data_IF_585213706335
#
_entry.id   IF_585213706335
#
_cell.length_a   1.000
_cell.length_b   1.000
_cell.length_c   1.000
_cell.angle_alpha   90.00
_cell.angle_beta   90.00
_cell.angle_gamma   90.00
#
_symmetry.space_group_name_H-M   'P 1'
#
loop_
_entity.id
_entity.type
_entity.pdbx_description
1 polymer ?
#
# COMPACT_ATOMS: atom_id res chain seq x y z
N UNK A 1 25.66 11.54 -35.70
CA UNK A 1 25.93 10.99 -34.10
C UNK A 1 24.87 11.56 -33.42
N UNK A 2 24.60 12.61 -33.66
CA UNK A 2 23.68 13.29 -32.48
C UNK A 2 21.95 12.62 -32.28
N UNK A 3 21.39 12.29 -33.61
CA UNK A 3 20.17 11.87 -34.16
C UNK A 3 20.36 10.41 -33.10
N UNK A 4 21.32 9.74 -33.70
CA UNK A 4 21.09 7.98 -33.05
C UNK A 4 21.58 8.28 -31.82
N UNK A 5 22.17 9.40 -30.98
CA UNK A 5 22.22 9.40 -29.08
C UNK A 5 20.59 10.02 -28.66
N UNK A 6 20.13 10.49 -29.36
CA UNK A 6 18.80 10.97 -28.88
C UNK A 6 17.64 9.81 -28.81
N UNK A 7 18.05 8.96 -30.24
CA UNK A 7 16.72 7.74 -30.33
C UNK A 7 17.15 7.00 -29.39
N UNK A 8 18.23 6.46 -28.94
CA UNK A 8 19.10 5.73 -27.65
C UNK A 8 18.45 6.31 -25.96
N UNK A 9 18.11 7.69 -25.74
CA UNK A 9 18.13 8.31 -24.51
C UNK A 9 16.62 7.89 -24.63
N UNK A 10 16.23 8.19 -25.61
CA UNK A 10 14.32 7.82 -25.71
C UNK A 10 14.26 6.68 -25.46
N UNK A 11 14.82 5.98 -26.05
CA UNK A 11 14.75 4.84 -26.18
C UNK A 11 14.42 3.99 -24.59
N UNK A 12 15.73 4.16 -23.82
CA UNK A 12 15.68 4.03 -22.39
C UNK A 12 14.92 4.45 -21.55
N UNK A 13 14.83 5.83 -21.90
CA UNK A 13 13.78 6.65 -20.97
C UNK A 13 12.65 6.15 -21.16
N UNK A 14 12.07 5.62 -21.90
CA UNK A 14 11.12 5.21 -22.31
C UNK A 14 10.56 3.55 -22.03
N UNK A 15 11.58 2.83 -22.12
CA UNK A 15 11.55 1.55 -20.94
C UNK A 15 11.69 1.85 -19.61
N UNK A 16 12.00 2.86 -19.21
CA UNK A 16 11.97 2.70 -17.55
C UNK A 16 10.94 3.61 -17.27
N UNK A 17 10.03 4.16 -18.26
CA UNK A 17 8.77 5.00 -17.96
C UNK A 17 7.91 3.31 -17.55
N UNK A 18 7.77 2.65 -19.02
CA UNK A 18 7.01 1.21 -18.59
C UNK A 18 7.60 0.76 -17.67
N UNK A 19 8.73 0.40 -17.25
CA UNK A 19 9.14 -0.58 -15.95
C UNK A 19 8.51 0.86 -14.52
N UNK A 20 8.00 1.80 -14.80
CA UNK A 20 7.93 2.19 -13.78
C UNK A 20 6.05 1.75 -13.15
N UNK A 21 5.67 1.96 -14.35
CA UNK A 21 4.10 1.41 -14.41
C UNK A 21 4.15 -0.12 -13.76
N UNK A 22 4.57 -0.99 -14.40
CA UNK A 22 4.49 -2.60 -13.74
C UNK A 22 4.76 -2.28 -12.32
N UNK A 23 6.09 -1.59 -12.32
CA UNK A 23 6.83 -1.56 -10.50
C UNK A 23 5.25 -1.63 -9.44
N UNK A 24 4.53 -0.32 -10.25
CA UNK A 24 3.42 0.09 -9.04
C UNK A 24 2.69 -0.72 -8.81
N UNK A 25 2.21 -1.99 -9.73
CA UNK A 25 1.71 -3.19 -9.49
C UNK A 25 2.24 -4.53 -9.11
N UNK A 26 3.45 -4.56 -8.58
CA UNK A 26 4.00 -5.66 -9.40
C UNK A 26 4.56 -6.22 -7.12
N UNK A 27 4.80 -7.09 -6.56
CA UNK A 27 5.36 -7.63 -5.48
C UNK A 27 6.54 -7.01 -5.13
N UNK A 28 6.97 -6.11 -4.46
CA UNK A 28 8.76 -5.44 -4.33
C UNK A 28 9.27 -6.50 -3.24
N UNK A 29 8.50 -6.50 -2.45
CA UNK A 29 9.28 -6.96 -1.16
C UNK A 29 8.65 -8.55 -0.53
N UNK A 30 8.98 -9.52 0.36
CA UNK A 30 8.19 -10.20 0.63
C UNK A 30 8.90 -10.48 1.84
N UNK A 31 8.08 -10.48 3.15
CA UNK A 31 8.25 -11.15 4.69
C UNK A 31 7.41 -12.25 4.71
N UNK A 32 8.04 -13.53 5.48
CA UNK A 32 7.45 -14.49 5.62
C UNK A 32 7.95 -15.07 7.62
N UNK A 33 6.83 -15.41 7.90
CA UNK A 33 7.02 -15.48 9.43
C UNK A 33 6.94 -17.43 9.46
N UNK A 34 7.81 -18.01 10.22
CA UNK A 34 7.85 -19.61 10.50
C UNK A 34 8.02 -19.90 11.69
N UNK A 35 7.41 -20.48 12.33
CA UNK A 35 7.43 -20.97 14.05
C UNK A 35 6.71 -22.72 13.77
N UNK A 36 7.09 -23.45 15.36
CA UNK A 36 6.61 -24.39 15.30
C UNK A 36 5.28 -24.38 15.59
N UNK A 37 4.46 -23.63 15.41
CA UNK A 37 3.09 -23.25 15.52
C UNK A 37 2.24 -23.08 14.36
N UNK A 38 2.89 -22.43 13.15
CA UNK A 38 2.70 -22.61 11.90
C UNK A 38 3.55 -23.94 11.27
N UNK A 39 3.21 -24.82 10.79
CA UNK A 39 3.64 -26.24 10.13
C UNK A 39 3.01 -26.09 9.11
N UNK A 40 4.10 -26.27 8.60
CA UNK A 40 5.00 -26.42 6.85
C UNK A 40 3.58 -27.44 5.83
N UNK A 41 2.49 -27.89 7.00
CA UNK A 41 1.87 -28.51 5.92
C UNK A 41 0.44 -27.31 5.70
N UNK A 42 0.29 -26.70 6.76
CA UNK A 42 -0.75 -25.71 6.21
C UNK A 42 0.12 -24.23 5.78
N UNK A 43 1.26 -24.17 6.47
CA UNK A 43 1.70 -22.65 6.02
C UNK A 43 3.34 -23.09 5.27
N UNK A 44 3.25 -23.64 3.72
CA UNK A 44 4.45 -24.21 3.29
C UNK A 44 5.41 -22.97 2.95
N UNK A 45 5.02 -21.87 3.24
CA UNK A 45 5.94 -20.48 3.22
C UNK A 45 5.79 -19.67 4.03
N UNK A 46 5.61 -20.41 4.93
CA UNK A 46 5.00 -19.76 6.32
C UNK A 46 4.14 -18.59 6.17
N UNK A 47 3.99 -17.75 7.03
CA UNK A 47 2.63 -16.39 7.24
C UNK A 47 3.23 -15.05 6.11
N UNK A 48 3.10 -15.50 5.21
CA UNK A 48 4.09 -14.78 4.30
C UNK A 48 2.52 -13.77 3.64
N UNK A 49 3.71 -12.02 4.09
CA UNK A 49 3.04 -10.77 2.91
C UNK A 49 3.85 -10.42 1.79
N UNK A 50 3.09 -9.56 1.21
CA UNK A 50 3.79 -9.26 0.38
C UNK A 50 4.08 -7.25 0.48
N UNK A 51 4.52 -6.70 0.28
CA UNK A 51 4.72 -5.40 0.44
C UNK A 51 5.08 -4.80 -1.33
N UNK A 52 3.80 -4.08 -2.22
CA UNK A 52 3.59 -3.54 -3.00
C UNK A 52 3.70 -2.11 -2.67
N UNK A 53 3.82 -1.00 -3.89
CA UNK A 53 4.02 0.47 -3.86
C UNK A 53 2.21 1.08 -3.27
N UNK A 54 1.69 0.29 -3.28
CA UNK A 54 -0.35 0.65 -3.54
C UNK A 54 -0.35 -0.04 -2.31
N UNK A 55 -0.10 -1.12 -1.25
CA UNK A 55 -0.44 -1.85 0.13
C UNK A 55 0.47 -2.67 0.15
N UNK A 56 -0.11 -3.68 1.39
CA UNK A 56 0.43 -5.37 1.78
C UNK A 56 -0.92 -5.64 1.66
N UNK A 57 -0.37 -6.81 1.12
CA UNK A 57 -1.44 -7.74 0.28
C UNK A 57 -0.73 -9.45 0.78
N UNK A 58 -1.84 -10.05 0.85
CA UNK A 58 -1.72 -11.96 1.21
C UNK A 58 -0.74 -12.20 0.12
N UNK A 59 0.50 -13.28 1.22
CA UNK A 59 1.23 -14.12 0.58
C UNK A 59 0.78 -15.70 0.32
N UNK A 60 -0.09 -15.68 0.86
CA UNK A 60 -0.68 -17.03 1.46
C UNK A 60 -1.55 -17.08 0.50
N UNK A 61 -1.20 -19.32 -0.08
CA UNK A 61 -2.14 -19.65 -0.99
C UNK A 61 -2.94 -20.27 -0.58
N UNK A 62 -4.14 -20.61 -1.09
CA UNK A 62 -5.18 -22.04 -0.79
C UNK A 62 -4.63 -23.15 -1.25
N UNK A 63 -4.85 -23.92 -0.20
CA UNK A 63 -4.14 -25.33 -0.56
C UNK A 63 -5.43 -25.84 -0.43
N UNK A 64 -4.82 -27.13 -1.49
CA UNK A 64 -5.84 -28.09 -1.96
C UNK A 64 -5.36 -29.41 -1.30
N UNK A 65 -5.80 -29.90 -0.42
CA UNK A 65 -5.64 -31.84 0.57
C UNK A 65 -6.93 -32.10 0.33
N UNK A 66 -6.68 -33.28 0.57
CA UNK A 66 -7.48 -34.38 0.49
C UNK A 66 -8.18 -34.58 1.82
N UNK A 67 -7.51 -34.05 2.96
CA UNK A 67 -8.50 -33.91 3.88
C UNK A 67 -8.78 -32.86 4.48
N UNK A 68 -8.33 -31.78 3.82
CA UNK A 68 -9.18 -30.32 4.53
C UNK A 68 -9.02 -29.48 2.77
N UNK A 69 -10.75 -29.10 2.79
CA UNK A 69 -11.03 -28.60 2.15
C UNK A 69 -10.64 -26.53 2.82
N UNK A 70 -10.17 -26.34 1.85
CA UNK A 70 -10.22 -24.77 2.23
C UNK A 70 -10.94 -24.21 1.27
N UNK A 71 -12.04 -23.27 1.84
CA UNK A 71 -12.89 -22.76 0.45
C UNK A 71 -11.67 -21.40 0.24
N UNK A 72 -11.17 -20.55 1.04
CA UNK A 72 -10.79 -19.10 0.99
C UNK A 72 -9.51 -19.42 1.11
N UNK A 73 -8.29 -18.72 0.43
CA UNK A 73 -7.02 -18.59 1.16
C UNK A 73 -6.47 -18.45 2.36
N UNK A 74 -5.89 -18.48 3.26
CA UNK A 74 -5.57 -18.48 4.92
C UNK A 74 -4.77 -16.73 4.53
N UNK A 75 -5.83 -15.36 5.80
CA UNK A 75 -5.21 -14.59 5.21
C UNK A 75 -3.91 -14.29 6.17
N UNK A 76 -2.84 -14.52 5.42
CA UNK A 76 -1.27 -14.17 6.12
C UNK A 76 -1.41 -12.73 6.95
N UNK A 77 -2.14 -11.78 6.48
CA UNK A 77 -2.15 -10.10 6.56
C UNK A 77 -2.61 -10.55 8.38
N UNK A 78 -3.48 -11.22 8.38
CA UNK A 78 -4.32 -10.85 9.56
C UNK A 78 -3.52 -12.22 10.52
N UNK A 79 -2.91 -12.86 10.46
CA UNK A 79 -1.81 -14.15 11.00
C UNK A 79 -1.14 -12.79 11.92
N UNK A 80 0.02 -12.07 10.63
CA UNK A 80 0.66 -11.24 11.18
C UNK A 80 0.62 -10.13 11.96
N UNK A 81 -0.85 -9.56 11.84
CA UNK A 81 -1.06 -8.86 12.52
C UNK A 81 -1.49 -9.28 13.90
N UNK A 82 -2.13 -10.51 14.04
CA UNK A 82 -2.28 -11.16 15.65
C UNK A 82 -1.17 -11.44 15.96
N UNK A 83 0.00 -12.20 15.32
CA UNK A 83 1.22 -12.32 15.92
C UNK A 83 1.72 -11.00 16.23
N UNK A 84 1.53 -9.58 15.74
CA UNK A 84 2.50 -8.55 16.05
C UNK A 84 1.63 -7.55 16.93
N UNK A 85 0.31 -7.74 17.42
CA UNK A 85 -0.72 -7.58 18.42
C UNK A 85 0.48 -8.35 19.51
N UNK A 86 0.71 -9.50 19.83
CA UNK A 86 0.78 -10.13 21.09
C UNK A 86 2.21 -10.00 21.38
N UNK A 87 3.05 -9.13 20.75
CA UNK A 87 4.36 -8.01 21.09
C UNK A 87 4.52 -6.89 21.18
N UNK A 88 3.02 -6.72 21.05
CA UNK A 88 2.93 -5.17 21.39
C UNK A 88 3.11 -4.37 19.96
N UNK A 89 3.21 -5.01 19.06
CA UNK A 89 3.63 -4.25 17.55
C UNK A 89 2.38 -3.60 17.08
N UNK A 90 1.46 -2.30 16.20
CA UNK A 90 0.96 -1.81 15.62
C UNK A 90 0.77 -3.01 14.41
N UNK A 91 -0.66 -2.80 13.99
CA UNK A 91 -1.04 -3.95 12.43
C UNK A 91 -0.39 -3.16 11.74
N UNK A 92 -0.14 -3.77 10.35
CA UNK A 92 0.51 -3.50 9.36
C UNK A 92 -0.17 -2.20 8.17
N UNK A 93 -1.19 -2.23 8.83
CA UNK A 93 -2.20 -0.81 7.98
C UNK A 93 -1.32 0.60 9.21
N UNK A 94 -0.64 0.21 9.77
CA UNK A 94 -0.28 2.04 11.01
C UNK A 94 0.66 1.96 9.79
N UNK A 95 1.86 1.32 9.28
CA UNK A 95 3.36 1.49 8.63
C UNK A 95 2.72 2.33 7.43
N UNK A 96 3.64 3.11 6.91
CA UNK A 96 3.61 4.00 5.81
C UNK A 96 2.42 4.71 5.36
N UNK A 97 1.33 5.22 6.45
CA UNK A 97 -0.34 5.23 5.92
C UNK A 97 0.47 6.44 4.63
N UNK A 98 1.85 7.17 4.58
CA UNK A 98 1.34 8.24 3.95
C UNK A 98 2.23 8.15 2.36
N UNK A 99 2.67 7.49 2.45
CA UNK A 99 3.95 6.39 1.37
C UNK A 99 2.83 6.03 0.47
N UNK A 100 1.67 5.38 0.81
CA UNK A 100 1.16 4.33 0.14
C UNK A 100 0.05 5.27 0.02
N UNK A 101 -0.51 5.93 0.67
CA UNK A 101 -1.98 7.03 0.36
C UNK A 101 -1.41 8.18 -1.10
N UNK A 102 -0.07 8.95 -0.74
CA UNK A 102 0.84 9.35 -1.86
C UNK A 102 1.18 8.09 -3.18
N UNK A 103 0.81 7.17 -2.95
CA UNK A 103 2.15 6.19 -3.58
C UNK A 103 2.11 6.48 -5.18
N UNK A 104 0.84 6.91 -5.62
CA UNK A 104 0.49 6.63 -6.96
C UNK A 104 0.60 8.38 -7.21
N UNK A 105 0.71 8.88 -6.84
CA UNK A 105 1.16 10.89 -7.32
C UNK A 105 2.84 10.89 -7.46
N UNK A 106 3.25 10.04 -6.25
CA UNK A 106 4.76 9.91 -6.44
C UNK A 106 5.07 9.09 -7.50
N UNK A 107 4.54 8.25 -8.04
CA UNK A 107 4.83 7.53 -9.40
C UNK A 107 4.75 8.13 -10.45
N UNK A 108 3.54 8.85 -10.55
CA UNK A 108 3.08 9.89 -11.76
C UNK A 108 4.28 11.09 -11.71
N UNK A 109 4.68 11.91 -10.20
CA UNK A 109 5.69 12.83 -10.09
C UNK A 109 6.98 12.51 -11.01
N UNK A 110 7.57 11.02 -10.93
CA UNK A 110 8.64 10.17 -11.05
C UNK A 110 8.29 10.27 -12.58
N UNK A 111 7.53 9.63 -13.49
CA UNK A 111 7.01 9.32 -14.72
C UNK A 111 6.73 11.07 -15.79
N UNK A 112 6.16 12.16 -14.87
CA UNK A 112 6.42 13.28 -15.46
C UNK A 112 7.76 13.69 -15.56
N UNK A 113 8.49 13.92 -14.67
CA UNK A 113 10.01 13.76 -14.23
C UNK A 113 10.99 13.58 -15.68
N UNK A 114 10.61 12.37 -15.86
CA UNK A 114 11.53 11.27 -16.97
C UNK A 114 10.76 11.48 -18.35
N UNK A 115 9.67 12.05 -18.62
CA UNK A 115 8.77 12.90 -19.86
C UNK A 115 9.86 13.93 -19.90
N UNK A 116 10.09 14.79 -18.81
CA UNK A 116 10.68 16.18 -19.26
C UNK A 116 12.19 15.91 -19.19
N UNK A 117 12.74 15.11 -19.03
CA UNK A 117 13.84 14.76 -19.83
C UNK A 117 14.37 14.07 -20.64
N UNK A 118 13.18 13.72 -21.57
CA UNK A 118 12.91 13.26 -23.10
C UNK A 118 13.92 14.75 -23.29
N UNK A 119 13.29 16.02 -23.32
CA UNK A 119 13.50 17.23 -24.06
C UNK A 119 14.61 17.94 -23.72
N UNK A 120 15.21 18.57 -25.39
CA UNK A 120 16.69 19.21 -24.82
C UNK A 120 16.16 20.66 -25.21
N UNK A 121 15.54 20.79 -25.38
CA UNK A 121 14.84 22.32 -25.67
C UNK A 121 14.17 22.57 -23.77
N UNK A 122 14.73 23.73 -23.58
CA UNK A 122 14.12 24.13 -22.45
C UNK A 122 12.71 24.71 -22.34
N UNK A 123 12.03 25.32 -23.41
CA UNK A 123 11.04 25.75 -23.76
C UNK A 123 10.00 24.10 -23.86
N UNK A 124 10.52 23.61 -24.38
CA UNK A 124 9.64 22.46 -24.42
C UNK A 124 9.52 21.43 -23.30
N UNK A 125 10.59 21.13 -22.59
CA UNK A 125 10.88 20.79 -21.26
C UNK A 125 9.97 21.05 -20.49
N UNK A 126 10.10 22.33 -19.73
CA UNK A 126 9.12 23.22 -19.15
C UNK A 126 7.77 23.16 -19.30
N UNK A 127 6.97 23.03 -20.78
CA UNK A 127 5.92 23.02 -20.94
C UNK A 127 5.09 22.34 -20.36
N UNK A 128 6.17 20.66 -20.62
CA UNK A 128 5.70 19.39 -20.67
C UNK A 128 5.45 18.99 -18.94
N UNK A 129 6.53 19.49 -17.67
CA UNK A 129 6.59 19.51 -16.93
C UNK A 129 5.90 20.66 -16.00
N UNK A 130 5.29 20.88 -16.52
CA UNK A 130 4.09 22.31 -15.86
C UNK A 130 2.82 21.44 -16.02
N UNK A 131 2.65 21.38 -17.52
CA UNK A 131 1.51 20.34 -17.46
C UNK A 131 1.41 19.37 -17.15
N UNK A 132 2.33 18.73 -16.97
CA UNK A 132 1.83 17.21 -15.99
C UNK A 132 1.87 17.32 -14.47
N UNK A 133 2.48 18.59 -14.02
CA UNK A 133 2.73 18.80 -12.62
C UNK A 133 1.42 19.58 -12.21
N UNK A 134 0.71 20.11 -13.02
CA UNK A 134 -0.57 20.65 -13.12
C UNK A 134 -1.73 20.08 -13.06
N UNK A 135 -1.04 18.96 -13.99
CA UNK A 135 -2.07 17.95 -13.88
C UNK A 135 -2.31 17.22 -12.61
N UNK A 136 -0.82 16.79 -11.85
CA UNK A 136 -0.73 15.59 -10.66
C UNK A 136 -1.60 16.81 -9.62
N UNK A 137 -1.02 17.83 -9.56
CA UNK A 137 -1.15 18.39 -8.35
C UNK A 137 -3.05 19.17 -8.30
N UNK A 138 -3.60 18.91 -9.50
CA UNK A 138 -4.96 18.87 -9.68
C UNK A 138 -5.74 18.17 -9.10
N UNK A 139 -5.37 16.59 -9.33
CA UNK A 139 -5.62 15.39 -9.13
C UNK A 139 -5.57 15.28 -7.58
N UNK A 140 -4.62 15.32 -7.21
CA UNK A 140 -4.07 15.19 -6.10
C UNK A 140 -4.59 16.12 -4.83
N UNK A 141 -4.87 17.28 -5.30
CA UNK A 141 -6.04 18.19 -4.82
C UNK A 141 -7.69 17.72 -4.26
N UNK A 142 -7.75 17.64 -5.80
CA UNK A 142 -9.43 16.70 -6.06
C UNK A 142 -9.54 15.16 -5.17
N UNK A 143 -8.15 14.23 -5.10
CA UNK A 143 -8.28 13.31 -4.46
C UNK A 143 -8.54 13.69 -2.90
N UNK A 144 -7.45 14.66 -1.88
CA UNK A 144 -7.11 14.60 -0.67
C UNK A 144 -8.32 15.53 -0.09
N UNK A 145 -8.72 16.41 -0.71
CA UNK A 145 -9.69 17.47 -0.22
C UNK A 145 -10.92 17.75 -1.13
N UNK A 146 -11.05 16.86 -2.34
CA UNK A 146 -12.39 16.93 -2.73
C UNK A 146 -13.90 16.15 -2.16
N UNK A 147 -14.67 16.47 -2.12
CA UNK A 147 -16.41 15.48 -2.45
C UNK A 147 -15.61 14.05 -2.87
N UNK A 148 -15.86 13.45 -2.22
CA UNK A 148 -15.74 11.45 -3.01
C UNK A 148 -14.29 11.78 -3.52
N UNK A 149 -13.57 12.62 -3.07
CA UNK A 149 -11.98 12.35 -3.94
C UNK A 149 -10.88 11.12 -3.51
N UNK A 150 -12.06 10.35 -2.29
CA UNK A 150 -11.01 8.44 -2.53
C UNK A 150 -11.51 8.39 -3.82
N UNK A 151 -12.40 8.20 -4.56
CA UNK A 151 -12.62 7.81 -5.54
C UNK A 151 -12.02 7.70 -6.76
N UNK A 152 -10.88 9.00 -6.18
CA UNK A 152 -9.56 8.78 -7.03
C UNK A 152 -8.65 8.46 -6.80
N UNK A 153 -8.52 7.38 -6.08
CA UNK A 153 -7.20 6.45 -5.73
C UNK A 153 -7.33 4.87 -6.16
N UNK A 154 -6.36 4.52 -6.25
CA UNK A 154 -6.00 3.33 -7.28
C UNK A 154 -6.65 2.40 -6.40
N UNK A 155 -7.23 0.87 -7.12
CA UNK A 155 -8.02 0.19 -6.64
C UNK A 155 -7.64 -1.07 -5.55
N UNK A 156 -5.82 -1.13 -5.74
CA UNK A 156 -4.74 -1.86 -4.68
C UNK A 156 -5.03 -1.25 -3.58
N UNK A 157 -4.80 0.46 -3.28
CA UNK A 157 -5.18 0.95 -1.90
C UNK A 157 -5.85 0.90 -1.47
N UNK A 158 -7.44 0.55 -2.35
CA UNK A 158 -8.50 1.51 -1.58
C UNK A 158 -9.47 -0.17 -1.03
N UNK A 159 -8.26 -1.35 -2.02
CA UNK A 159 -8.70 -2.70 -1.30
C UNK A 159 -7.41 -3.41 -0.15
N UNK A 160 -6.63 -2.64 -0.07
CA UNK A 160 -5.59 -3.17 1.06
C UNK A 160 -6.02 -2.43 2.43
N UNK A 161 -6.77 -1.44 2.14
CA UNK A 161 -7.44 -0.41 3.41
C UNK A 161 -8.59 -1.44 3.69
N UNK A 162 -9.25 -1.89 2.70
CA UNK A 162 -10.68 -2.84 3.16
C UNK A 162 -9.99 -3.85 4.04
N UNK A 163 -9.36 -4.76 2.92
CA UNK A 163 -9.25 -5.70 3.76
C UNK A 163 -8.46 -5.69 4.98
N UNK A 164 -7.36 -4.55 5.38
CA UNK A 164 -7.28 -4.80 6.82
C UNK A 164 -8.21 -4.31 7.86
N UNK A 165 -9.07 -4.15 7.48
CA UNK A 165 -10.48 -3.78 8.30
C UNK A 165 -11.93 -4.96 8.25
N UNK A 166 -11.82 -5.24 7.46
CA UNK A 166 -12.93 -6.85 6.98
C UNK A 166 -12.38 -7.76 7.85
N UNK A 167 -11.33 -8.08 8.62
CA UNK A 167 -10.64 -8.86 9.36
C UNK A 167 -11.32 -8.62 10.91
N UNK A 168 -12.76 -7.50 11.21
CA UNK A 168 -13.45 -7.59 11.75
C UNK A 168 -14.95 -8.30 11.37
N UNK A 169 -15.45 -8.54 10.28
CA UNK A 169 -16.38 -8.90 10.13
C UNK A 169 -16.42 -10.73 10.04
N UNK A 170 -15.34 -10.96 10.34
CA UNK A 170 -15.58 -12.02 11.18
C UNK A 170 -15.29 -12.50 12.48
N UNK A 171 -15.44 -11.06 12.95
CA UNK A 171 -14.85 -11.31 14.71
C UNK A 171 -16.42 -11.79 15.77
N UNK A 172 -17.58 -12.25 14.90
CA UNK A 172 -18.67 -12.54 15.50
C UNK A 172 -19.23 -14.26 14.78
N UNK A 173 -17.98 -14.53 13.92
CA UNK A 173 -18.39 -15.98 14.01
C UNK A 173 -17.57 -16.55 12.74
N UNK A 174 -15.89 -15.94 13.52
CA UNK A 174 -15.00 -17.95 12.68
C UNK A 174 -14.33 -18.38 13.73
N UNK A 175 -15.17 -19.30 14.05
CA UNK A 175 -15.01 -20.90 14.46
C UNK A 175 -14.77 -21.43 12.98
N UNK A 176 -13.37 -21.70 12.40
CA UNK A 176 -13.02 -22.57 11.71
C UNK A 176 -14.08 -23.41 11.26
N UNK A 177 -14.31 -23.38 9.61
CA UNK A 177 -15.10 -24.34 8.83
C UNK A 177 -14.46 -25.84 8.56
N UNK A 178 -14.38 -26.22 10.11
CA UNK A 178 -13.92 -27.68 10.12
C UNK A 178 -14.91 -28.08 11.48
N UNK A 179 -16.37 -28.64 11.07
CA UNK A 179 -17.38 -29.21 11.61
C UNK A 179 -18.67 -28.78 11.73
N UNK A 180 -19.23 -29.26 10.61
CA UNK A 180 -20.94 -29.20 11.02
C UNK A 180 -21.51 -29.49 12.16
N UNK A 181 -22.07 -28.51 12.78
CA UNK A 181 -22.41 -28.44 14.57
C UNK A 181 -22.20 -27.86 15.27
N UNK A 182 -22.47 -26.25 15.38
CA UNK A 182 -22.07 -24.95 15.61
C UNK A 182 -23.55 -24.45 15.53
N UNK A 183 -23.64 -23.64 16.86
CA UNK A 183 -25.18 -22.76 16.99
C UNK A 183 -25.51 -21.79 15.61
N UNK A 184 -24.67 -21.26 15.45
CA UNK A 184 -25.32 -20.60 14.03
C UNK A 184 -26.14 -21.65 12.87
N UNK A 185 -25.62 -23.16 12.69
CA UNK A 185 -26.62 -24.33 11.99
C UNK A 185 -27.62 -24.10 12.52
N UNK A 186 -27.77 -24.22 13.78
CA UNK A 186 -28.69 -24.16 14.76
C UNK A 186 -29.77 -23.16 14.89
N UNK A 187 -29.42 -22.12 14.59
CA UNK A 187 -30.05 -21.02 14.39
C UNK A 187 -30.75 -20.56 12.91
N UNK A 188 -30.20 -20.99 12.39
CA UNK A 188 -30.43 -21.02 10.78
C UNK A 188 -31.35 -21.93 10.27
N UNK A 189 -31.45 -23.51 11.07
CA UNK A 189 -32.51 -24.60 10.94
C UNK A 189 -33.57 -23.97 11.72
N UNK A 190 -33.58 -23.45 12.51
CA UNK A 190 -34.77 -22.85 13.18
C UNK A 190 -35.11 -21.19 13.05
N UNK A 191 -34.81 -20.78 12.03
CA UNK A 191 -35.32 -19.31 11.51
C UNK A 191 -36.20 -20.19 10.25
N UNK A 192 -35.34 -20.94 9.12
CA UNK A 192 -36.04 -21.49 8.49
C UNK A 192 -37.47 -22.56 9.07
N UNK A 193 -36.98 -23.05 9.60
CA UNK A 193 -38.17 -23.88 10.57
C UNK A 193 -39.45 -22.89 10.92
N UNK A 194 -39.13 -21.83 10.78
CA UNK A 194 -39.93 -20.77 11.30
C UNK A 194 -40.39 -20.17 10.42
N UNK A 195 -40.49 -20.61 8.87
CA UNK A 195 -40.80 -19.57 7.52
C UNK A 195 -39.79 -18.67 7.34
N UNK A 196 -38.70 -18.46 8.12
CA UNK A 196 -37.89 -17.24 7.69
C UNK A 196 -37.19 -17.56 6.51
N UNK A 197 -37.14 -16.94 5.62
CA UNK A 197 -35.31 -17.44 4.47
C UNK A 197 -34.09 -16.49 4.33
N UNK A 198 -33.39 -17.33 4.90
CA UNK A 198 -31.89 -16.98 5.76
C UNK A 198 -31.00 -16.97 4.35
N UNK A 199 -30.71 -15.94 3.68
CA UNK A 199 -29.74 -15.96 2.62
C UNK A 199 -28.71 -15.52 3.17
N UNK A 200 -27.43 -15.89 3.49
CA UNK A 200 -25.96 -16.02 4.29
C UNK A 200 -25.73 -14.70 3.21
N UNK A 201 -24.70 -13.96 3.99
CA UNK A 201 -23.87 -12.57 3.22
C UNK A 201 -23.30 -13.53 1.70
N UNK A 202 -22.51 -14.41 2.39
CA UNK A 202 -21.46 -15.47 1.32
C UNK A 202 -22.44 -15.54 -0.28
N UNK A 203 -23.50 -15.90 -0.04
CA UNK A 203 -24.24 -16.40 -1.04
C UNK A 203 -24.53 -15.25 -2.22
N UNK A 204 -24.78 -14.20 -1.42
CA UNK A 204 -25.09 -12.81 -2.18
C UNK A 204 -23.96 -12.41 -2.60
N UNK A 205 -23.30 -12.50 -2.04
CA UNK A 205 -21.76 -11.87 -2.04
C UNK A 205 -21.13 -13.46 -3.89
N UNK A 206 -21.20 -14.84 -3.77
CA UNK A 206 -21.26 -15.49 -4.23
C UNK A 206 -21.90 -15.18 -6.05
N UNK A 207 -23.21 -14.88 -5.19
CA UNK A 207 -24.28 -14.87 -6.50
C UNK A 207 -23.50 -13.01 -7.33
N UNK A 208 -22.65 -11.90 -6.57
CA UNK A 208 -22.63 -10.90 -6.77
C UNK A 208 -21.61 -10.54 -7.50
N UNK A 209 -20.36 -11.87 -6.96
CA UNK A 209 -18.71 -11.99 -7.68
C UNK A 209 -19.08 -12.74 -9.46
N UNK A 210 -20.47 -13.86 -9.31
CA UNK A 210 -20.85 -14.16 -10.63
C UNK A 210 -21.49 -13.44 -11.68
N UNK A 211 -22.43 -12.51 -11.40
CA UNK A 211 -22.41 -11.43 -12.13
C UNK A 211 -21.86 -10.27 -12.68
N UNK A 212 -20.66 -10.02 -11.77
CA UNK A 212 -19.78 -9.03 -12.78
C UNK A 212 -18.79 -8.56 -13.36
N UNK A 213 -18.50 -8.30 -14.41
CA UNK A 213 -17.14 -8.17 -14.94
C UNK A 213 -17.41 -6.49 -15.42
N UNK A 214 -16.68 -5.66 -14.28
CA UNK A 214 -15.59 -4.81 -14.98
C UNK A 214 -14.88 -4.06 -13.47
N UNK A 215 -14.13 -3.99 -13.23
CA UNK A 215 -12.96 -2.96 -12.24
C UNK A 215 -13.68 -2.39 -11.87
N UNK A 216 -14.25 -1.23 -13.06
CA UNK A 216 -14.90 0.38 -11.84
C UNK A 216 -15.81 -0.04 -11.10
N UNK A 217 -16.51 -1.35 -10.60
CA UNK A 217 -17.80 -2.05 -10.06
C UNK A 217 -17.34 -2.12 -8.64
N UNK A 218 -15.73 -3.11 -8.73
CA UNK A 218 -15.47 -3.51 -7.45
C UNK A 218 -15.00 -2.43 -7.00
N UNK A 219 -14.02 -1.75 -6.87
CA UNK A 219 -13.64 -0.49 -6.32
C UNK A 219 -14.77 0.73 -5.75
N UNK A 220 -15.71 0.67 -6.52
CA UNK A 220 -16.85 1.14 -5.79
C UNK A 220 -17.63 0.65 -5.05
N UNK A 221 -17.47 -1.08 -5.13
CA UNK A 221 -18.21 -1.38 -3.55
C UNK A 221 -17.43 -1.77 -2.54
N UNK A 222 -15.99 -1.69 -2.51
CA UNK A 222 -14.76 -1.21 -1.74
C UNK A 222 -14.72 0.07 -1.21
N UNK A 223 -15.20 1.01 -1.79
CA UNK A 223 -15.43 1.91 -1.00
C UNK A 223 -16.79 2.53 -0.52
N UNK A 224 -17.48 1.61 -0.91
CA UNK A 224 -19.15 1.15 0.26
C UNK A 224 -19.05 0.77 1.20
N UNK A 225 -18.33 -0.21 1.13
CA UNK A 225 -18.10 -0.92 2.59
C UNK A 225 -17.02 -0.27 3.57
N UNK A 226 -15.84 0.59 3.29
CA UNK A 226 -15.33 1.03 4.03
C UNK A 226 -16.21 2.47 4.59
N UNK A 227 -17.31 3.07 3.59
CA UNK A 227 -17.78 3.85 4.18
C UNK A 227 -19.27 3.72 4.86
N UNK A 228 -19.81 2.28 4.73
CA UNK A 228 -20.51 1.16 5.62
C UNK A 228 -19.85 1.20 7.33
N UNK A 229 -18.68 0.94 7.20
CA UNK A 229 -17.80 1.18 8.36
C UNK A 229 -17.58 2.29 8.76
N UNK A 230 -17.48 3.05 8.18
CA UNK A 230 -17.56 4.81 8.94
C UNK A 230 -18.56 5.33 9.27
N UNK A 231 -19.65 4.77 8.60
CA UNK A 231 -21.11 5.60 8.90
C UNK A 231 -21.48 5.02 10.79
N UNK A 232 -21.08 3.63 11.07
CA UNK A 232 -20.93 2.71 12.11
C UNK A 232 -20.72 3.59 13.23
N UNK A 233 -19.29 3.85 12.69
CA UNK A 233 -18.34 4.15 13.72
C UNK A 233 -18.64 5.59 14.25
N UNK A 234 -19.10 6.62 13.09
CA UNK A 234 -19.94 7.71 13.34
C UNK A 234 -21.34 7.99 14.44
N UNK A 235 -22.12 7.11 14.07
CA UNK A 235 -22.96 6.72 14.81
C UNK A 235 -22.69 6.79 16.44
N UNK A 236 -21.65 5.90 16.63
CA UNK A 236 -20.91 5.86 18.16
C UNK A 236 -20.08 6.89 18.09
N UNK A 237 -19.63 7.70 17.90
CA UNK A 237 -18.65 9.08 18.32
C UNK A 237 -19.55 10.52 18.23
N UNK A 238 -18.99 11.04 18.83
CA UNK A 238 -19.85 12.81 18.81
C UNK A 238 -18.67 13.09 17.60
N UNK A 239 -17.44 12.73 18.44
CA UNK A 239 -16.30 13.84 17.31
C UNK A 239 -16.24 13.74 15.89
N UNK A 240 -16.22 12.20 15.20
CA UNK A 240 -16.59 11.87 13.44
C UNK A 240 -17.58 13.29 12.86
N UNK A 241 -16.93 13.46 11.96
CA UNK A 241 -17.33 14.71 10.97
C UNK A 241 -18.14 13.38 9.98
N UNK A 242 -19.41 14.15 9.38
CA UNK A 242 -20.01 13.51 8.52
C UNK A 242 -19.07 13.47 7.08
N UNK A 243 -19.32 11.81 6.57
CA UNK A 243 -18.85 11.20 5.29
C UNK A 243 -18.78 12.20 3.91
N UNK A 244 -17.49 12.73 3.80
CA UNK A 244 -17.67 13.54 2.79
C UNK A 244 -16.30 12.51 1.55
N UNK A 245 -15.95 11.86 2.02
CA UNK A 245 -15.09 10.68 1.05
C UNK A 245 -13.90 11.17 0.69
N UNK A 246 -13.61 12.30 0.97
CA UNK A 246 -12.09 13.18 0.75
C UNK A 246 -11.18 11.57 1.57
N UNK A 247 -9.77 11.57 0.66
CA UNK A 247 -8.47 10.71 0.87
C UNK A 247 -8.20 11.08 2.41
N UNK A 248 -8.18 12.62 2.69
CA UNK A 248 -7.59 12.99 4.04
C UNK A 248 -8.92 12.53 4.84
N UNK A 249 -10.27 12.37 4.88
CA UNK A 249 -11.19 12.51 5.79
C UNK A 249 -10.49 10.03 6.02
N UNK A 250 -10.61 9.36 4.96
CA UNK A 250 -10.33 8.00 4.58
C UNK A 250 -9.72 7.95 5.61
N UNK A 251 -7.91 8.38 5.23
CA UNK A 251 -6.96 8.04 5.96
C UNK A 251 -6.40 8.26 6.90
N UNK A 252 -7.15 9.36 7.77
CA UNK A 252 -6.99 9.88 9.55
C UNK A 252 -8.10 9.04 9.67
N UNK A 253 -9.05 8.52 9.47
CA UNK A 253 -10.21 7.79 10.29
C UNK A 253 -9.10 6.38 10.45
N UNK A 254 -9.36 5.79 9.11
CA UNK A 254 -9.02 4.24 8.66
C UNK A 254 -7.67 4.23 9.57
N UNK A 255 -6.43 5.14 10.03
CA UNK A 255 -5.73 5.31 10.75
C UNK A 255 -6.08 5.04 11.99
N UNK A 256 -6.93 6.07 11.95
CA UNK A 256 -7.13 6.04 14.05
C UNK A 256 -7.87 4.50 14.46
N UNK A 257 -9.12 3.85 13.91
CA UNK A 257 -9.37 2.77 13.59
C UNK A 257 -8.09 1.31 13.59
N UNK A 258 -7.56 1.43 13.05
CA UNK A 258 -6.07 0.32 12.80
C UNK A 258 -5.49 0.57 14.18
N UNK A 259 -4.94 1.58 14.87
CA UNK A 259 -4.39 1.93 15.91
C UNK A 259 -5.17 1.59 16.63
N UNK A 260 -6.34 1.84 16.85
CA UNK A 260 -7.02 1.13 18.01
C UNK A 260 -7.71 0.07 18.07
N UNK A 261 -7.06 -1.35 16.69
CA UNK A 261 -8.11 -1.94 17.16
C UNK A 261 -7.77 -3.71 17.85
N UNK A 262 -6.54 -3.09 17.77
CA UNK A 262 -5.99 -4.31 19.32
C UNK A 262 -5.65 -3.51 20.42
N UNK A 263 -5.79 -2.20 19.88
CA UNK A 263 -4.33 -1.16 21.79
C UNK A 263 -5.60 -0.17 21.74
N UNK A 264 -6.41 -0.04 22.03
CA UNK A 264 -7.34 1.11 22.63
C UNK A 264 -7.12 2.02 23.62
N UNK A 265 -5.93 2.62 23.27
CA UNK A 265 -5.00 3.51 24.32
C UNK A 265 -5.77 4.71 23.53
N UNK A 266 -6.01 5.61 23.62
CA UNK A 266 -6.61 7.06 23.43
C UNK A 266 -5.53 7.85 23.54
N UNK A 267 -4.80 7.63 24.52
CA UNK A 267 -3.75 8.89 24.81
C UNK A 267 -2.95 9.19 23.78
N UNK A 268 -2.43 7.51 23.09
CA UNK A 268 -1.26 7.48 22.22
C UNK A 268 -1.89 7.40 20.89
N UNK A 269 -3.07 7.42 20.62
CA UNK A 269 -3.64 7.08 19.07
C UNK A 269 -4.23 8.70 18.74
N UNK A 270 -5.19 9.34 19.93
CA UNK A 270 -5.18 10.51 19.08
C UNK A 270 -3.79 11.79 18.66
N UNK A 271 -2.56 11.83 19.77
CA UNK A 271 -1.23 12.57 18.94
C UNK A 271 -0.66 11.82 17.59
N UNK A 272 -1.15 10.63 17.44
CA UNK A 272 -0.03 9.84 16.16
C UNK A 272 -1.40 10.12 15.21
N UNK A 273 -2.57 10.62 15.39
CA UNK A 273 -3.46 10.84 14.11
C UNK A 273 -3.63 12.03 13.99
N UNK A 274 -3.26 13.21 14.85
CA UNK A 274 -2.92 14.35 14.68
C UNK A 274 -1.17 14.58 13.70
N UNK A 275 -0.40 13.85 14.29
CA UNK A 275 0.61 13.94 13.46
C UNK A 275 0.58 12.95 12.41
N UNK A 276 0.01 11.99 11.65
CA UNK A 276 -0.89 11.96 10.22
C UNK A 276 -1.54 12.95 9.64
N UNK A 277 -2.43 13.58 9.93
CA UNK A 277 -3.10 14.51 9.51
C UNK A 277 -1.89 15.64 9.41
N UNK A 278 -1.23 16.16 9.80
CA UNK A 278 -0.19 16.92 9.48
C UNK A 278 0.67 16.70 8.29
N UNK A 279 0.93 15.82 8.47
CA UNK A 279 1.90 14.83 7.62
C UNK A 279 1.55 14.76 6.12
N UNK A 280 0.20 14.54 6.18
CA UNK A 280 -0.45 14.45 5.07
C UNK A 280 -0.38 15.98 4.29
N UNK A 281 -0.60 16.93 5.36
CA UNK A 281 -0.97 18.47 4.61
C UNK A 281 0.61 19.01 4.44
N UNK A 282 1.77 18.25 5.21
CA UNK A 282 3.10 18.96 4.55
C UNK A 282 3.59 18.16 3.77
N UNK A 283 3.41 17.06 3.48
CA UNK A 283 4.02 16.41 2.26
C UNK A 283 2.97 16.27 0.75
N UNK A 284 1.94 17.01 1.26
CA UNK A 284 1.07 17.90 -0.18
C UNK A 284 2.02 19.10 -0.39
N UNK A 285 2.12 20.13 0.32
CA UNK A 285 2.34 20.73 0.07
C UNK A 285 4.07 20.86 -0.51
N UNK A 286 5.31 20.19 0.16
CA UNK A 286 6.36 19.56 -0.06
C UNK A 286 6.50 18.87 -1.95
N UNK A 287 4.91 18.39 -1.94
CA UNK A 287 5.37 17.86 -3.21
C UNK A 287 4.97 19.12 -4.32
N UNK A 288 3.91 20.05 -4.50
CA UNK A 288 3.77 20.76 -4.83
C UNK A 288 5.16 21.94 -4.78
N UNK A 289 5.74 22.32 -3.65
CA UNK A 289 7.26 22.85 -3.74
C UNK A 289 8.48 22.30 -4.37
N UNK A 290 8.50 20.71 -4.67
CA UNK A 290 9.22 20.02 -5.44
C UNK A 290 8.90 20.28 -6.81
N UNK A 291 7.77 20.47 -6.89
CA UNK A 291 7.05 20.16 -8.52
C UNK A 291 7.62 21.79 -9.06
N UNK A 292 7.51 23.08 -8.51
CA UNK A 292 7.81 24.03 -9.03
C UNK A 292 9.45 24.27 -8.75
N UNK A 293 9.97 23.66 -7.99
CA UNK A 293 11.93 23.65 -7.77
C UNK A 293 11.97 23.12 -9.02
N UNK A 294 11.38 21.77 -9.48
CA UNK A 294 11.88 20.70 -10.93
C UNK A 294 11.34 21.62 -12.08
N UNK A 295 10.44 22.16 -12.18
CA UNK A 295 10.22 23.53 -13.30
C UNK A 295 11.23 24.19 -13.42
N UNK A 296 11.75 24.95 -12.25
CA UNK A 296 12.51 26.07 -12.18
C UNK A 296 13.32 25.38 -12.56
N UNK A 297 14.85 24.70 -11.78
CA UNK A 297 15.39 23.96 -12.58
C UNK A 297 16.19 23.26 -13.72
N UNK A 298 14.46 23.33 -14.73
CA UNK A 298 14.55 23.23 -16.01
C UNK A 298 14.44 23.76 -17.10
N UNK A 299 15.05 25.46 -16.15
CA UNK A 299 15.36 26.61 -17.61
C UNK A 299 16.49 26.12 -18.44
N UNK A 300 17.40 25.52 -17.88
CA UNK A 300 18.82 25.25 -18.27
C UNK A 300 18.89 23.85 -18.87
N UNK A 301 20.22 23.77 -19.54
CA UNK A 301 20.23 22.32 -19.98
C UNK A 301 21.91 22.05 -19.03
N UNK A 302 21.57 21.97 -17.61
CA UNK A 302 22.82 22.02 -17.09
C UNK A 302 22.26 21.90 -15.78
N UNK A 303 23.35 21.85 -14.65
CA UNK A 303 23.32 21.89 -13.17
C UNK A 303 22.83 20.79 -12.34
N UNK A 304 22.89 20.71 -11.25
CA UNK A 304 22.23 19.92 -10.16
C UNK A 304 20.52 19.67 -10.46
N UNK A 305 19.87 21.08 -10.79
CA UNK A 305 18.22 20.57 -10.53
C UNK A 305 17.90 19.92 -12.02
N UNK A 306 18.73 20.22 -13.18
CA UNK A 306 17.89 19.27 -14.19
C UNK A 306 18.78 18.23 -14.34
N UNK A 307 19.47 17.61 -13.24
CA UNK A 307 20.04 16.10 -13.36
C UNK A 307 19.19 15.13 -12.43
N UNK A 308 18.17 16.05 -11.47
CA UNK A 308 17.24 15.32 -10.31
C UNK A 308 16.02 15.16 -11.60
N UNK A 309 15.76 15.38 -12.77
CA UNK A 309 14.96 14.58 -13.48
C UNK A 309 14.89 13.38 -14.04
N UNK A 310 15.94 12.86 -13.90
CA UNK A 310 16.89 11.77 -13.85
C UNK A 310 17.60 10.61 -12.96
N UNK A 311 18.07 11.65 -12.34
CA UNK A 311 18.38 11.12 -10.89
C UNK A 311 17.35 10.36 -9.57
N UNK A 312 16.65 11.39 -9.63
CA UNK A 312 15.64 10.97 -8.62
C UNK A 312 15.08 9.44 -8.17
N UNK A 313 14.80 9.63 -10.47
CA UNK A 313 14.21 8.03 -10.60
C UNK A 313 15.33 7.30 -10.41
N UNK A 314 16.27 7.37 -10.62
CA UNK A 314 17.06 6.30 -10.75
C UNK A 314 17.62 5.76 -9.08
N UNK A 315 17.25 6.61 -8.06
CA UNK A 315 17.46 6.37 -6.29
C UNK A 315 16.22 5.46 -6.39
N UNK A 316 15.23 5.50 -7.03
CA UNK A 316 13.88 4.77 -6.79
C UNK A 316 14.20 3.47 -5.70
N UNK A 317 15.23 2.52 -5.89
CA UNK A 317 15.39 1.58 -4.92
C UNK A 317 16.37 1.61 -3.79
N UNK A 318 16.95 2.62 -3.85
CA UNK A 318 17.45 3.15 -2.56
C UNK A 318 16.40 3.90 -2.13
N UNK A 319 15.74 4.74 -2.15
CA UNK A 319 14.18 5.25 -1.52
C UNK A 319 13.29 4.05 -1.21
N UNK A 320 13.40 3.28 -1.21
CA UNK A 320 12.75 1.97 -1.55
C UNK A 320 12.99 1.31 -0.13
N UNK A 321 14.45 0.96 -0.29
CA UNK A 321 15.32 0.14 1.48
C UNK A 321 15.03 1.32 2.45
N UNK A 322 15.43 2.59 2.25
CA UNK A 322 15.23 3.54 3.04
C UNK A 322 13.76 3.56 3.80
N UNK A 323 12.96 3.54 3.18
CA UNK A 323 11.64 3.76 3.68
C UNK A 323 10.91 2.24 4.02
N UNK A 324 11.42 1.54 3.36
CA UNK A 324 10.94 0.21 3.96
C UNK A 324 11.70 0.10 5.63
N UNK A 325 13.06 -0.07 5.59
CA UNK A 325 13.79 0.00 6.81
C UNK A 325 13.03 0.68 8.15
N UNK A 326 12.98 2.18 7.70
CA UNK A 326 12.74 3.31 8.84
C UNK A 326 11.04 2.46 8.97
N UNK A 327 10.13 2.29 8.49
CA UNK A 327 9.12 1.50 9.21
C UNK A 327 9.15 0.41 9.81
N UNK A 328 9.99 -0.65 9.48
CA UNK A 328 10.51 -1.69 10.09
C UNK A 328 10.93 -1.39 11.50
N UNK A 329 11.56 0.09 11.62
CA UNK A 329 12.83 0.47 12.97
C UNK A 329 11.38 0.59 13.84
N UNK A 330 10.42 1.39 13.16
CA UNK A 330 9.67 2.32 13.85
C UNK A 330 8.43 1.22 14.46
N UNK A 331 8.15 0.03 13.84
CA UNK A 331 7.82 -0.70 14.13
C UNK A 331 7.85 -1.80 15.50
N UNK A 332 9.02 -1.84 15.74
CA UNK A 332 10.00 -2.63 16.42
C UNK A 332 10.20 -1.68 17.51
N UNK A 333 10.25 -0.31 17.63
CA UNK A 333 10.94 0.26 18.34
C UNK A 333 9.65 1.35 19.00
N UNK A 334 8.05 1.04 18.42
CA UNK A 334 7.29 1.93 18.94
C UNK A 334 5.85 0.82 19.35
N UNK A 335 6.41 -0.13 20.25
CA UNK A 335 5.87 -1.02 20.97
C UNK A 335 4.82 -0.63 21.93
N UNK A 336 3.67 -1.03 22.00
CA UNK A 336 2.65 -0.89 23.00
C UNK A 336 2.61 -1.80 24.07
N UNK A 337 2.75 -1.10 25.59
CA UNK A 337 2.88 -1.91 27.09
C UNK A 337 1.28 -2.68 27.42
N UNK A 338 0.54 -2.80 26.04
CA UNK A 338 -0.90 -3.67 26.19
C UNK A 338 -0.47 -4.89 25.29
N UNK A 339 0.56 -5.28 24.69
CA UNK A 339 0.86 -6.19 24.10
C UNK A 339 1.05 -7.38 25.24
N UNK A 340 0.81 -8.67 24.97
CA UNK A 340 0.44 -10.20 25.70
C UNK A 340 1.74 -10.09 26.16
N UNK A 341 3.10 -10.01 25.51
CA UNK A 341 4.37 -10.27 25.54
C UNK A 341 5.19 -8.86 25.71
N UNK A 342 6.01 -8.57 26.86
CA UNK A 342 6.76 -7.47 26.54
C UNK A 342 8.27 -7.81 26.19
N UNK A 343 8.22 -7.44 24.94
CA UNK A 343 9.61 -7.54 23.89
C UNK A 343 10.06 -6.23 24.03
N UNK A 344 11.82 -6.56 23.99
CA UNK A 344 12.58 -5.27 24.16
C UNK A 344 13.06 -4.56 22.31
N UNK A 345 12.86 -3.34 22.65
CA UNK A 345 12.87 -2.69 20.99
C UNK A 345 13.71 -3.52 20.23
N UNK A 346 13.63 -3.93 18.89
CA UNK A 346 14.59 -4.40 18.45
C UNK A 346 14.34 -4.23 16.99
N UNK A 347 15.00 -4.48 15.52
CA UNK A 347 14.90 -3.79 14.33
C UNK A 347 13.87 -5.65 14.10
N UNK A 348 12.84 -5.54 12.87
CA UNK A 348 12.42 -6.69 12.39
C UNK A 348 13.60 -6.85 11.14
N UNK A 349 13.44 -8.31 10.74
CA UNK A 349 14.58 -8.33 9.81
C UNK A 349 14.47 -7.69 8.60
N UNK A 350 14.66 -6.97 7.90
CA UNK A 350 15.10 -5.67 6.35
C UNK A 350 15.20 -7.34 5.61
N UNK A 351 16.68 -7.88 5.29
CA UNK A 351 17.07 -8.48 4.54
C UNK A 351 18.12 -9.53 5.10
N UNK A 352 17.61 -11.01 4.68
CA UNK A 352 18.03 -12.17 5.07
C UNK A 352 16.79 -12.71 6.07
N UNK A 353 17.31 -13.72 6.79
CA UNK A 353 17.24 -14.80 8.32
C UNK A 353 16.84 -13.95 9.13
N UNK A 354 16.34 -14.00 9.90
CA UNK A 354 16.44 -13.39 11.20
C UNK A 354 15.48 -14.72 12.22
N UNK A 355 15.41 -14.13 13.94
CA UNK A 355 14.89 -14.49 14.63
C UNK A 355 14.59 -13.72 16.12
N UNK A 356 12.96 -13.64 15.92
CA UNK A 356 12.00 -13.39 17.24
C UNK A 356 11.89 -14.56 17.90
N UNK A 357 12.14 -14.24 19.50
CA UNK A 357 11.69 -15.77 20.12
C UNK A 357 11.48 -17.21 19.33
N UNK A 358 10.37 -17.65 19.38
CA UNK A 358 10.36 -18.40 18.58
C UNK A 358 9.67 -19.06 16.98
N UNK A 359 9.48 -17.22 16.57
CA UNK A 359 9.58 -17.23 14.67
C UNK A 359 10.82 -16.71 14.50
N UNK A 360 11.46 -17.54 13.31
CA UNK A 360 12.43 -17.18 12.09
C UNK A 360 11.24 -16.04 11.03
N UNK A 361 11.99 -15.79 10.71
CA UNK A 361 11.66 -14.02 10.17
C UNK A 361 12.90 -14.24 8.79
N UNK A 362 12.12 -14.30 7.29
CA UNK A 362 12.18 -14.54 6.32
C UNK A 362 12.00 -13.21 5.19
N UNK A 363 13.06 -12.45 4.78
CA UNK A 363 12.83 -11.31 4.18
C UNK A 363 13.76 -10.90 3.16
N UNK A 364 13.21 -10.95 2.00
CA UNK A 364 13.74 -10.90 0.80
C UNK A 364 13.00 -9.77 -0.33
N UNK A 365 13.82 -9.62 -1.79
CA UNK A 365 13.60 -8.79 -2.14
C UNK A 365 12.57 -9.70 -3.30
N UNK A 366 11.74 -8.97 -4.30
CA UNK A 366 11.27 -9.99 -5.01
C UNK A 366 11.27 -9.57 -6.07
N UNK A 367 10.46 -9.42 -7.39
CA UNK A 367 10.63 -9.14 -8.59
C UNK A 367 10.21 -7.58 -8.76
N UNK A 368 8.89 -7.06 -8.47
CA UNK A 368 9.14 -5.71 -8.20
C UNK A 368 10.32 -4.67 -7.91
N UNK A 369 11.21 -5.26 -6.88
CA UNK A 369 12.87 -4.62 -6.36
C UNK A 369 13.49 -5.03 -7.43
N UNK A 370 13.57 -6.17 -8.08
CA UNK A 370 14.06 -6.54 -9.17
C UNK A 370 14.25 -5.66 -10.49
N UNK A 371 12.77 -5.11 -10.61
CA UNK A 371 12.35 -4.58 -11.86
C UNK A 371 13.18 -2.92 -11.51
N UNK A 372 13.15 -2.30 -10.53
CA UNK A 372 13.44 -1.34 -9.83
C UNK A 372 14.62 -1.04 -9.84
N UNK A 373 15.47 -2.00 -9.61
CA UNK A 373 16.83 -2.48 -9.94
C UNK A 373 17.56 -2.05 -11.27
N UNK A 374 16.63 -2.89 -12.15
CA UNK A 374 16.67 -2.68 -13.74
C UNK A 374 16.69 -1.21 -14.71
N UNK A 375 15.35 -0.91 -13.94
CA UNK A 375 14.75 0.86 -14.11
C UNK A 375 15.83 1.80 -14.28
N UNK A 376 16.78 1.64 -12.44
CA UNK A 376 17.59 2.44 -12.42
C UNK A 376 19.23 2.17 -12.95
N UNK A 377 19.53 0.98 -13.50
CA UNK A 377 20.61 0.72 -14.76
C UNK A 377 20.00 1.11 -16.07
N UNK A 378 18.88 0.89 -16.32
CA UNK A 378 18.52 1.57 -17.80
C UNK A 378 18.45 2.80 -17.63
N UNK A 379 18.17 3.80 -16.34
CA UNK A 379 18.02 5.12 -16.49
C UNK A 379 19.20 5.82 -16.40
N UNK A 380 20.22 5.03 -15.42
CA UNK A 380 21.24 5.57 -15.44
C UNK A 380 22.32 5.73 -16.26
N UNK A 381 22.26 4.45 -17.45
CA UNK A 381 22.74 4.71 -18.90
C UNK A 381 22.01 5.67 -19.84
N UNK A 382 21.00 5.90 -19.61
CA UNK A 382 20.07 7.32 -20.16
C UNK A 382 20.85 8.56 -19.88
N UNK A 383 20.91 8.86 -18.71
CA UNK A 383 21.86 9.75 -18.13
C UNK A 383 22.99 9.95 -18.58
N UNK A 384 23.61 8.67 -18.51
CA UNK A 384 25.35 9.12 -19.07
C UNK A 384 25.51 9.13 -20.50
N UNK A 385 24.38 8.90 -21.30
CA UNK A 385 24.29 9.05 -22.87
C UNK A 385 23.88 10.69 -23.13
N UNK A 386 22.88 10.86 -22.04
CA UNK A 386 22.86 12.38 -21.89
C UNK A 386 23.76 13.13 -21.88
N UNK A 387 24.43 13.16 -20.80
CA UNK A 387 25.54 13.40 -20.34
C UNK A 387 26.73 13.31 -21.24
N UNK A 388 27.19 12.63 -22.15
CA UNK A 388 27.92 12.83 -23.62
C UNK A 388 27.21 13.39 -24.85
N UNK A 389 26.00 13.99 -24.47
CA UNK A 389 25.46 14.96 -25.41
C UNK A 389 25.75 16.03 -25.47
N UNK A 390 25.64 16.54 -23.88
CA UNK A 390 25.60 17.86 -23.75
C UNK A 390 26.66 18.36 -23.55
N UNK A 391 28.38 17.32 -23.37
CA UNK A 391 29.56 17.96 -23.72
C UNK A 391 30.36 17.86 -24.29
N UNK A 392 29.30 17.58 -25.38
CA UNK A 392 30.30 17.37 -27.00
C UNK A 392 29.81 18.84 -27.79
#
# INVERSE_FOLDING_TARGET
MQSKQTLQITALTLIGLGLLVVIFYTPIWWVSLTAPNYPPESFPDGVRIHFHMNGVFNGCKKQEKAEIAEEEALDCVHEMDTINHYVGMYPIAAGGPVERGFGQFLMAFLAVMLLGFLFISPKQRMIVLSVGFVGIAAWMTLTLYGENGFKLQNTGYVSALVTSLDQEASGETSEPEIVIGGVAGILKDSLEESGVEVILPSQVEAARRAAQGTTNTEKSHLIEQLKLTYDIDQVKSDSLQPWDGSAFQVMSWHYAKSLGRYFNNQEEIVPMVKNLELAIHVVFYAILGAMALVVFGSRKNGGLLYWLLILVPVALPLFFIIDYSAWLWWYGHTLNDMGAFSVKPFMPTVFGDGKVAQFTTHSYPYIGFGLMVLTSFILALAALFRFKQLNK
#
